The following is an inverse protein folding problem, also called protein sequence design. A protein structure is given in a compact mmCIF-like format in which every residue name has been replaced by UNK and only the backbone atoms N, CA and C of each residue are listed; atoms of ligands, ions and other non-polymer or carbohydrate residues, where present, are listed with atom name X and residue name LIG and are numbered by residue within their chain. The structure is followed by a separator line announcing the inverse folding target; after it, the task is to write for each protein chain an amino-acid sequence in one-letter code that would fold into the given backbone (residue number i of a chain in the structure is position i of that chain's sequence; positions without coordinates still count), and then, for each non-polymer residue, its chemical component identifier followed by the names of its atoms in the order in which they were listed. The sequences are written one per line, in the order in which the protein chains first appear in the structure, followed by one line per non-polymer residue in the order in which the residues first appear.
data_IF_755314261591
#
_entry.id   IF_755314261591
#
_cell.length_a   1.000
_cell.length_b   1.000
_cell.length_c   1.000
_cell.angle_alpha   90.00
_cell.angle_beta   90.00
_cell.angle_gamma   90.00
#
_symmetry.space_group_name_H-M   'P 1'
#
loop_
_entity.id
_entity.type
_entity.pdbx_description
1 polymer ?
#
# COMPACT_ATOMS: atom_id res chain seq x y z
N UNK A 1 18.52 -10.80 1.46
CA UNK A 1 19.08 -10.03 -0.08
C UNK A 1 17.48 -9.94 -1.57
N UNK A 2 17.22 -11.33 -2.00
CA UNK A 2 16.41 -11.12 -2.67
C UNK A 2 15.00 -10.68 -2.08
N UNK A 3 14.56 -11.47 -0.92
CA UNK A 3 13.36 -10.37 -0.73
C UNK A 3 13.16 -8.83 -0.81
N UNK A 4 14.07 -8.68 -0.26
CA UNK A 4 14.83 -6.88 -0.19
C UNK A 4 14.70 -6.40 -1.68
N UNK A 5 15.11 -7.07 -2.56
CA UNK A 5 15.04 -7.18 -4.30
C UNK A 5 13.76 -6.98 -4.83
N UNK A 6 12.83 -7.67 -4.33
CA UNK A 6 11.18 -8.02 -5.29
C UNK A 6 10.92 -6.37 -4.14
N UNK A 7 11.01 -6.12 -2.87
CA UNK A 7 10.68 -4.88 -2.15
C UNK A 7 11.28 -3.94 -3.18
N UNK A 8 12.12 -3.23 -3.59
CA UNK A 8 12.67 -2.56 -4.05
C UNK A 8 12.15 -1.97 -6.00
N UNK A 9 11.94 -3.43 -6.22
CA UNK A 9 11.62 -3.48 -7.76
C UNK A 9 9.85 -3.03 -7.54
N UNK A 10 9.11 -3.67 -6.51
CA UNK A 10 7.89 -3.05 -6.00
C UNK A 10 7.77 -1.64 -6.02
N UNK A 11 8.56 -0.65 -5.02
CA UNK A 11 8.25 0.62 -4.70
C UNK A 11 9.19 1.35 -5.79
N UNK A 12 9.27 0.58 -6.87
CA UNK A 12 10.18 1.32 -8.43
C UNK A 12 9.09 1.27 -9.35
N UNK A 13 8.31 0.25 -9.80
CA UNK A 13 7.02 0.05 -10.37
C UNK A 13 6.24 0.77 -9.69
N UNK A 14 5.88 1.23 -8.03
CA UNK A 14 4.74 2.13 -8.14
C UNK A 14 5.17 3.53 -7.82
N UNK A 15 6.31 4.05 -8.56
CA UNK A 15 6.93 5.24 -8.72
C UNK A 15 6.53 5.43 -10.05
N UNK A 16 7.18 4.58 -10.71
CA UNK A 16 7.00 4.50 -12.34
C UNK A 16 5.17 4.83 -12.75
N UNK A 17 4.48 3.94 -12.17
CA UNK A 17 3.22 4.17 -11.88
C UNK A 17 2.65 5.14 -11.72
N UNK A 18 3.25 6.31 -10.57
CA UNK A 18 2.55 7.20 -10.34
C UNK A 18 2.94 8.20 -11.76
N UNK A 19 4.18 8.57 -11.85
CA UNK A 19 4.85 9.74 -13.12
C UNK A 19 4.17 8.76 -14.08
N UNK A 20 3.55 7.85 -14.87
CA UNK A 20 2.74 7.52 -15.89
C UNK A 20 1.68 8.14 -15.92
N UNK A 21 0.45 7.56 -14.95
CA UNK A 21 -0.51 8.30 -14.50
C UNK A 21 -1.11 9.94 -14.71
N UNK A 22 0.37 10.53 -13.82
CA UNK A 22 -0.23 11.79 -13.79
C UNK A 22 0.85 12.55 -14.53
N UNK A 23 1.34 11.50 -15.65
CA UNK A 23 2.00 12.42 -17.01
C UNK A 23 3.17 13.45 -16.07
N UNK A 24 3.67 13.18 -15.22
CA UNK A 24 4.47 13.88 -14.16
C UNK A 24 6.13 14.23 -15.28
N UNK A 25 6.43 15.59 -15.48
CA UNK A 25 7.56 15.38 -16.23
C UNK A 25 8.70 15.65 -15.20
N UNK A 26 9.61 14.95 -15.00
CA UNK A 26 10.69 15.16 -14.01
C UNK A 26 12.03 15.93 -14.07
N UNK A 27 11.18 17.36 -15.02
CA UNK A 27 12.70 18.46 -15.40
C UNK A 27 12.29 19.37 -15.16
N UNK A 28 11.03 19.25 -13.67
CA UNK A 28 10.86 21.17 -13.12
C UNK A 28 10.66 20.59 -11.69
N UNK A 29 11.32 21.39 -11.07
CA UNK A 29 10.49 21.25 -9.49
C UNK A 29 9.43 21.10 -8.64
N UNK A 30 8.43 22.07 -9.25
CA UNK A 30 7.40 21.48 -8.99
C UNK A 30 6.49 20.74 -9.22
N UNK A 31 7.31 19.83 -10.19
CA UNK A 31 6.67 18.32 -10.85
C UNK A 31 7.04 17.17 -9.60
N UNK A 32 8.23 17.68 -9.26
CA UNK A 32 9.34 16.92 -8.37
C UNK A 32 8.44 16.65 -6.91
N UNK A 33 7.96 17.90 -6.32
CA UNK A 33 6.73 18.03 -5.30
C UNK A 33 5.96 17.76 -5.37
N UNK A 34 5.29 18.01 -6.59
CA UNK A 34 3.61 16.91 -6.68
C UNK A 34 4.27 15.84 -6.49
N UNK A 35 5.10 14.99 -7.17
CA UNK A 35 5.38 13.39 -7.32
C UNK A 35 5.86 13.27 -5.60
N UNK A 36 6.57 13.65 -4.91
CA UNK A 36 6.83 13.10 -3.52
C UNK A 36 5.94 12.90 -2.86
N UNK A 37 4.66 14.16 -3.02
CA UNK A 37 3.35 13.90 -2.46
C UNK A 37 2.53 12.99 -2.37
N UNK A 38 2.49 12.70 -4.04
CA UNK A 38 1.63 11.18 -4.53
C UNK A 38 2.60 10.12 -4.30
N UNK A 39 3.65 10.37 -4.02
CA UNK A 39 4.10 8.61 -3.88
C UNK A 39 4.71 8.86 -2.06
N UNK A 40 4.33 9.76 -1.58
CA UNK A 40 4.36 9.51 0.14
C UNK A 40 2.92 8.98 0.40
N UNK A 41 1.37 9.58 -0.09
CA UNK A 41 0.28 9.60 0.08
C UNK A 41 0.13 7.81 -0.54
N UNK A 42 0.84 7.11 -1.38
CA UNK A 42 0.78 6.22 -1.85
C UNK A 42 1.25 4.83 -1.00
N UNK A 43 2.50 5.30 -0.48
CA UNK A 43 3.50 4.45 0.76
C UNK A 43 2.24 4.38 1.63
N UNK A 44 1.61 5.59 2.13
CA UNK A 44 0.72 5.65 3.42
C UNK A 44 -0.33 4.60 3.22
N UNK A 45 -1.13 4.74 2.13
CA UNK A 45 -2.04 4.04 2.07
C UNK A 45 -1.81 2.72 2.03
N UNK A 46 -0.51 2.06 1.41
CA UNK A 46 0.28 0.83 1.47
C UNK A 46 0.37 0.24 2.54
N UNK A 47 0.76 1.00 3.53
CA UNK A 47 1.19 0.70 4.87
C UNK A 47 -0.16 0.45 5.66
N UNK A 48 -1.19 1.00 5.46
CA UNK A 48 -2.71 0.87 6.10
C UNK A 48 -3.36 0.05 6.42
N UNK A 49 -2.98 0.09 4.54
CA UNK A 49 -3.63 -1.38 4.00
C UNK A 49 -3.27 -2.94 4.54
N UNK A 50 -1.90 -2.27 4.76
CA UNK A 50 -1.01 -3.75 5.46
C UNK A 50 -1.19 -4.18 6.45
N UNK A 51 -1.77 -2.75 7.64
CA UNK A 51 -1.82 -2.82 8.62
C UNK A 51 -3.54 -3.22 9.33
N UNK A 52 -4.49 -3.05 7.86
CA UNK A 52 -5.67 -3.59 8.11
C UNK A 52 -5.80 -4.61 7.84
N UNK A 53 -5.23 -5.40 6.91
CA UNK A 53 -5.24 -7.04 6.18
C UNK A 53 -4.65 -7.86 7.47
N UNK A 54 -3.43 -7.24 7.78
CA UNK A 54 -2.92 -8.18 9.19
C UNK A 54 -3.70 -8.07 10.14
N UNK A 55 -4.58 -6.92 10.68
CA UNK A 55 -5.26 -6.70 11.69
C UNK A 55 -6.20 -8.12 11.54
N UNK A 56 -6.92 -7.87 9.99
CA UNK A 56 -8.18 -8.96 9.81
C UNK A 56 -8.21 -10.44 10.08
N UNK A 57 -6.48 -10.89 9.71
CA UNK A 57 -6.02 -11.90 10.16
C UNK A 57 -5.67 -12.54 11.12
N UNK A 58 -5.00 -11.47 11.67
CA UNK A 58 -5.24 -11.49 13.72
C UNK A 58 -5.99 -12.14 13.93
N UNK A 59 -7.19 -10.73 13.89
CA UNK A 59 -8.08 -11.18 14.84
C UNK A 59 -9.20 -11.88 14.48
N UNK A 60 -8.63 -12.78 12.95
CA UNK A 60 -9.52 -14.18 13.05
C UNK A 60 -10.90 -13.91 12.25
N UNK A 61 -11.02 -12.51 11.89
CA UNK A 61 -12.74 -11.78 11.43
C UNK A 61 -12.80 -12.49 10.33
N UNK A 62 -12.08 -13.28 9.74
CA UNK A 62 -12.09 -13.57 8.47
C UNK A 62 -13.08 -15.12 8.67
N UNK A 63 -13.05 -15.47 10.04
CA UNK A 63 -13.68 -17.04 10.63
C UNK A 63 -15.07 -16.85 10.43
N UNK A 64 -16.15 -17.59 9.92
CA UNK A 64 -17.30 -17.00 10.04
C UNK A 64 -17.92 -17.40 11.90
N UNK A 65 -18.55 -16.22 12.50
CA UNK A 65 -18.85 -16.56 13.86
C UNK A 65 -19.76 -17.50 13.95
N UNK A 66 -19.70 -18.43 14.50
CA UNK A 66 -20.59 -19.42 14.67
C UNK A 66 -21.61 -19.20 15.40
N UNK A 67 -22.72 -19.14 14.55
CA UNK A 67 -24.71 -18.83 14.95
C UNK A 67 -24.81 -19.47 16.27
N UNK A 68 -24.36 -20.23 17.10
CA UNK A 68 -24.90 -21.19 18.02
C UNK A 68 -23.95 -20.72 19.30
N UNK A 69 -23.64 -19.90 19.59
CA UNK A 69 -23.35 -19.13 20.86
C UNK A 69 -24.17 -18.50 21.28
N UNK A 70 -25.57 -18.80 21.25
CA UNK A 70 -26.34 -17.79 21.80
C UNK A 70 -27.60 -18.57 22.57
N UNK A 71 -27.45 -20.16 22.73
CA UNK A 71 -28.03 -21.30 23.75
C UNK A 71 -26.99 -21.76 24.47
N UNK A 72 -26.77 -21.07 25.53
CA UNK A 72 -25.66 -22.25 26.46
C UNK A 72 -25.09 -21.40 27.88
#
# INVERSE_FOLDING_TARGET
MKVLMFVLMFLLIGGFFIISNENIKMNNAENLELFIDLYSEWINRLISNSGSLSGYVVKMEWLPQNENDSEG
#
